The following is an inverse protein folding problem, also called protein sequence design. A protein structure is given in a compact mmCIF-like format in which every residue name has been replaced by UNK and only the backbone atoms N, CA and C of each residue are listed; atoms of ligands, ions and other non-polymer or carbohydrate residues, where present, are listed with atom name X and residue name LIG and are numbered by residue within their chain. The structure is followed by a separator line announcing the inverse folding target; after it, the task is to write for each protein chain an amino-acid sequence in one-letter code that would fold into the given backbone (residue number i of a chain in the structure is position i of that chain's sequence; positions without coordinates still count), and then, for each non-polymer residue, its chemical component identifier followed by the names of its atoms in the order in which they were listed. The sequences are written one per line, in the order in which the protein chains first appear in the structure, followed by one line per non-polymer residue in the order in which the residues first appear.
data_IF_110978226278
#
_entry.id   IF_110978226278
#
_cell.length_a   1.000
_cell.length_b   1.000
_cell.length_c   1.000
_cell.angle_alpha   90.00
_cell.angle_beta   90.00
_cell.angle_gamma   90.00
#
_symmetry.space_group_name_H-M   'P 1'
#
loop_
_entity.id
_entity.type
_entity.pdbx_description
1 polymer ?
#
# COMPACT_ATOMS: atom_id res chain seq x y z
N UNK A 1 34.98 -38.20 36.62
CA UNK A 1 34.49 -38.90 35.42
C UNK A 1 34.51 -38.03 34.57
N UNK A 2 35.70 -37.68 34.16
CA UNK A 2 36.50 -36.90 33.22
C UNK A 2 35.80 -36.76 32.00
N UNK A 3 36.05 -35.62 31.76
CA UNK A 3 36.44 -34.61 30.49
C UNK A 3 37.05 -34.79 29.76
N UNK A 4 36.63 -35.18 28.15
CA UNK A 4 37.61 -35.34 27.46
C UNK A 4 36.68 -33.94 26.45
N UNK A 5 37.46 -32.84 26.47
CA UNK A 5 37.59 -32.19 25.43
C UNK A 5 38.74 -32.39 23.72
N UNK A 6 38.36 -32.57 23.06
CA UNK A 6 39.20 -32.89 21.98
C UNK A 6 39.61 -31.61 20.75
N UNK A 7 40.63 -31.24 20.97
CA UNK A 7 40.92 -30.23 20.29
C UNK A 7 40.72 -30.39 18.74
N UNK A 8 39.96 -29.12 17.73
CA UNK A 8 40.21 -28.64 16.65
C UNK A 8 41.46 -28.14 16.59
N UNK A 9 41.81 -28.57 15.11
CA UNK A 9 43.15 -28.42 14.61
C UNK A 9 43.19 -26.72 13.66
N UNK A 10 43.76 -25.71 13.86
CA UNK A 10 43.67 -24.46 13.14
C UNK A 10 44.85 -24.93 11.86
N UNK A 11 44.43 -25.56 11.04
CA UNK A 11 45.22 -25.40 9.87
C UNK A 11 44.33 -25.38 8.83
N UNK A 12 43.94 -24.82 8.62
CA UNK A 12 43.30 -24.15 6.40
C UNK A 12 42.72 -22.68 6.77
N UNK A 13 43.66 -21.83 6.73
CA UNK A 13 43.63 -20.78 5.98
C UNK A 13 45.01 -20.68 5.38
N UNK A 14 44.53 -20.82 3.78
CA UNK A 14 45.39 -20.29 2.81
C UNK A 14 45.15 -19.24 2.31
N UNK A 15 45.63 -18.43 2.42
CA UNK A 15 46.01 -16.62 1.35
C UNK A 15 46.08 -17.16 0.32
N UNK A 16 44.79 -16.72 -1.02
CA UNK A 16 45.42 -16.98 -2.27
C UNK A 16 44.91 -15.16 -2.66
N UNK A 17 45.91 -14.35 -2.82
CA UNK A 17 45.96 -13.53 -3.13
C UNK A 17 46.15 -13.48 -4.85
N UNK A 18 44.73 -12.05 -5.29
CA UNK A 18 44.87 -12.35 -6.71
C UNK A 18 46.06 -12.01 -7.45
N UNK A 19 46.57 -12.08 -8.16
CA UNK A 19 47.45 -11.21 -9.67
C UNK A 19 46.49 -10.82 -9.96
N UNK A 20 46.85 -9.14 -10.39
CA UNK A 20 46.24 -7.87 -11.03
C UNK A 20 47.31 -8.13 -11.96
N UNK A 21 46.79 -8.39 -13.35
CA UNK A 21 47.48 -8.56 -14.43
C UNK A 21 46.99 -7.25 -15.19
N UNK A 22 47.54 -6.08 -15.37
CA UNK A 22 47.41 -4.63 -15.78
C UNK A 22 47.49 -5.35 -17.92
N UNK A 23 46.63 -4.50 -18.40
CA UNK A 23 46.49 -5.13 -19.73
C UNK A 23 45.55 -3.85 -20.12
N UNK A 24 45.93 -2.71 -20.66
CA UNK A 24 45.99 -2.24 -22.08
C UNK A 24 44.08 -1.46 -21.96
N UNK A 25 44.48 0.03 -21.93
CA UNK A 25 44.00 0.93 -22.23
C UNK A 25 43.21 0.69 -23.97
N UNK A 26 41.79 0.86 -24.03
CA UNK A 26 41.55 0.40 -25.35
C UNK A 26 40.16 1.52 -25.24
N UNK A 27 39.88 3.12 -25.45
CA UNK A 27 39.58 3.87 -25.19
C UNK A 27 38.49 3.94 -26.21
N UNK A 28 36.79 2.99 -26.39
CA UNK A 28 36.12 3.37 -27.49
C UNK A 28 35.36 4.97 -27.05
N UNK A 29 35.91 5.32 -28.23
CA UNK A 29 35.27 6.83 -28.70
C UNK A 29 33.58 6.71 -28.94
N UNK A 30 32.96 6.90 -27.78
CA UNK A 30 31.52 6.91 -28.19
C UNK A 30 31.13 8.25 -28.78
N UNK A 31 30.99 8.42 -30.06
CA UNK A 31 30.28 9.44 -30.92
C UNK A 31 29.30 10.11 -30.25
N UNK A 32 29.41 11.19 -29.67
CA UNK A 32 28.70 12.44 -29.69
C UNK A 32 27.34 12.67 -30.42
N UNK A 33 26.39 12.03 -29.90
CA UNK A 33 25.26 12.46 -30.83
C UNK A 33 24.57 13.37 -30.35
N UNK A 34 24.97 14.58 -31.54
CA UNK A 34 24.50 15.73 -31.30
C UNK A 34 22.83 15.61 -31.68
N UNK A 35 22.36 15.71 -30.29
CA UNK A 35 20.95 16.26 -30.69
C UNK A 35 20.35 17.41 -30.80
N UNK A 36 19.96 17.92 -32.10
CA UNK A 36 19.22 18.99 -32.55
C UNK A 36 18.85 20.41 -31.57
N UNK A 37 19.50 21.25 -31.19
CA UNK A 37 18.67 22.62 -30.22
C UNK A 37 17.12 22.72 -31.06
N UNK A 38 16.95 22.19 -31.99
CA UNK A 38 15.89 22.60 -32.30
C UNK A 38 14.58 21.71 -32.42
N UNK A 39 14.80 20.38 -31.43
CA UNK A 39 14.07 19.93 -31.03
C UNK A 39 12.89 20.01 -29.87
N UNK A 40 14.10 20.72 -28.93
CA UNK A 40 14.06 21.19 -27.49
C UNK A 40 13.04 22.60 -27.60
N UNK A 41 13.14 23.18 -28.88
CA UNK A 41 12.20 24.44 -28.82
C UNK A 41 11.01 24.47 -29.11
N UNK A 42 10.29 23.27 -30.21
CA UNK A 42 8.99 22.79 -30.62
C UNK A 42 7.91 22.83 -29.21
N UNK A 43 8.55 22.05 -28.22
CA UNK A 43 8.11 21.58 -26.73
C UNK A 43 7.88 22.85 -25.67
N UNK A 44 8.11 23.75 -26.27
CA UNK A 44 8.11 24.84 -25.23
C UNK A 44 6.65 25.81 -25.64
N UNK A 45 6.32 25.59 -26.63
CA UNK A 45 5.18 26.70 -27.25
C UNK A 45 3.65 26.14 -27.08
N UNK A 46 3.44 25.00 -26.23
CA UNK A 46 2.06 24.56 -26.18
C UNK A 46 1.89 24.25 -24.32
N UNK A 47 2.02 24.95 -23.64
CA UNK A 47 2.17 25.03 -21.98
C UNK A 47 0.83 26.17 -22.24
N UNK A 48 -0.39 26.29 -22.62
CA UNK A 48 -1.45 27.37 -22.60
C UNK A 48 -1.15 27.19 -20.40
N UNK A 49 -1.26 28.82 -20.27
CA UNK A 49 -1.17 28.89 -18.53
C UNK A 49 -2.42 28.47 -18.36
N UNK A 50 -2.65 27.65 -17.72
CA UNK A 50 -3.81 27.36 -16.82
C UNK A 50 -4.04 28.25 -16.17
N UNK A 51 -4.79 28.76 -15.69
CA UNK A 51 -5.06 29.97 -14.95
C UNK A 51 -4.89 29.29 -13.71
N UNK A 52 -3.71 30.00 -12.68
CA UNK A 52 -3.93 29.14 -11.11
C UNK A 52 -5.18 29.41 -10.06
N UNK A 53 -6.25 29.68 -10.73
CA UNK A 53 -7.54 30.44 -9.29
C UNK A 53 -8.39 30.10 -10.19
N UNK A 54 -8.91 28.60 -10.53
CA UNK A 54 -10.12 28.36 -10.46
C UNK A 54 -10.46 27.49 -8.89
N UNK A 55 -10.58 27.82 -7.92
CA UNK A 55 -11.16 27.74 -6.75
C UNK A 55 -12.75 26.57 -7.08
N UNK A 56 -11.96 25.20 -7.67
CA UNK A 56 -13.11 24.42 -7.96
C UNK A 56 -13.62 23.93 -6.85
N UNK A 57 -14.73 24.42 -5.78
CA UNK A 57 -15.55 24.14 -5.28
C UNK A 57 -15.56 22.54 -5.01
N UNK A 58 -14.82 21.91 -4.80
CA UNK A 58 -15.13 20.49 -4.94
C UNK A 58 -16.51 19.99 -4.17
N UNK A 59 -17.27 19.93 -5.02
CA UNK A 59 -18.96 19.46 -4.85
C UNK A 59 -18.90 18.13 -3.90
N UNK A 60 -19.08 18.64 -2.72
CA UNK A 60 -18.84 17.40 -1.70
C UNK A 60 -20.04 16.43 -2.66
N UNK A 61 -19.50 15.06 -1.93
CA UNK A 61 -20.74 13.91 -2.88
C UNK A 61 -22.04 13.88 -1.92
N UNK A 62 -21.95 14.67 -0.75
CA UNK A 62 -23.26 14.30 0.62
C UNK A 62 -23.99 15.47 0.56
N UNK A 63 -25.32 15.41 0.63
CA UNK A 63 -26.12 16.80 1.71
C UNK A 63 -25.38 17.01 2.89
N UNK A 64 -26.11 17.97 3.09
CA UNK A 64 -25.49 18.68 4.18
C UNK A 64 -26.38 17.86 5.39
N UNK A 65 -26.84 17.16 5.32
CA UNK A 65 -27.47 16.03 6.26
C UNK A 65 -26.87 14.60 6.40
N UNK A 66 -26.39 14.44 4.90
CA UNK A 66 -25.42 13.35 5.20
C UNK A 66 -23.96 13.42 5.81
N UNK A 67 -23.46 14.26 5.90
CA UNK A 67 -22.56 14.92 6.16
C UNK A 67 -22.46 15.28 7.66
N UNK A 68 -23.71 16.01 8.06
CA UNK A 68 -23.98 16.16 9.98
C UNK A 68 -24.18 14.05 10.26
N UNK A 69 -24.94 13.19 9.41
CA UNK A 69 -25.39 11.70 9.78
C UNK A 69 -23.99 10.92 9.66
N UNK A 70 -22.93 11.84 8.98
CA UNK A 70 -21.55 10.78 8.94
C UNK A 70 -20.78 11.31 10.16
N UNK A 71 -20.56 13.02 10.62
CA UNK A 71 -19.95 13.45 11.62
C UNK A 71 -20.56 12.64 13.10
N UNK A 72 -21.54 12.50 13.40
CA UNK A 72 -22.34 11.47 13.99
C UNK A 72 -21.06 10.25 14.84
N UNK A 73 -20.84 9.82 13.51
CA UNK A 73 -20.66 8.58 13.36
C UNK A 73 -18.97 8.38 13.89
N UNK A 74 -18.52 9.39 13.59
CA UNK A 74 -16.78 9.35 13.97
C UNK A 74 -16.42 9.39 15.09
N UNK A 75 -14.99 9.25 15.37
CA UNK A 75 -14.71 8.53 16.59
C UNK A 75 -15.04 10.15 17.89
N UNK A 76 -15.31 9.79 19.05
CA UNK A 76 -15.55 10.94 20.51
C UNK A 76 -14.81 10.78 20.95
N UNK A 77 -14.35 9.37 21.56
CA UNK A 77 -13.44 8.97 23.12
C UNK A 77 -12.43 8.13 22.56
N UNK A 78 -11.44 7.75 23.19
CA UNK A 78 -10.03 7.06 22.75
C UNK A 78 -9.07 7.67 21.61
N UNK A 79 -9.14 9.24 21.59
CA UNK A 79 -8.18 10.12 20.98
C UNK A 79 -8.58 11.36 21.13
N UNK A 80 -7.85 12.02 20.10
CA UNK A 80 -7.68 13.73 19.78
C UNK A 80 -8.35 14.31 18.27
N UNK A 81 -9.24 15.11 18.33
CA UNK A 81 -9.10 15.85 16.74
C UNK A 81 -8.21 16.82 16.95
N UNK A 82 -7.13 17.23 15.55
CA UNK A 82 -6.23 18.12 15.69
C UNK A 82 -7.13 19.52 15.31
N UNK A 83 -8.48 18.81 14.87
CA UNK A 83 -9.25 20.51 15.03
C UNK A 83 -10.72 20.22 15.18
N UNK A 84 -11.43 20.38 13.96
CA UNK A 84 -13.14 20.55 13.95
C UNK A 84 -13.05 19.04 13.83
N UNK A 85 -13.95 18.11 15.07
CA UNK A 85 -14.61 16.48 14.48
C UNK A 85 -15.09 16.86 13.11
N UNK A 86 -15.03 15.48 12.50
CA UNK A 86 -15.18 15.05 11.31
C UNK A 86 -14.46 15.87 9.75
N UNK A 87 -14.31 16.92 10.52
CA UNK A 87 -12.73 17.58 9.07
C UNK A 87 -11.71 17.75 9.35
N UNK A 88 -10.86 17.26 10.20
CA UNK A 88 -9.50 16.76 10.25
C UNK A 88 -9.14 16.06 10.58
N UNK A 89 -7.27 15.56 11.23
CA UNK A 89 -7.26 14.53 11.81
C UNK A 89 -7.75 14.23 13.14
N UNK A 90 -8.11 12.63 13.37
CA UNK A 90 -8.47 12.01 14.25
C UNK A 90 -7.02 11.39 14.64
N UNK A 91 -6.50 11.40 16.05
CA UNK A 91 -5.13 11.14 16.12
C UNK A 91 -5.62 9.70 17.08
N UNK A 92 -5.89 8.64 17.24
CA UNK A 92 -6.04 7.32 18.07
C UNK A 92 -5.32 7.62 19.16
N UNK A 93 -5.92 7.16 20.56
CA UNK A 93 -5.10 7.22 21.76
C UNK A 93 -4.27 5.83 21.86
N UNK A 94 -4.82 4.80 21.87
CA UNK A 94 -4.51 3.23 21.55
C UNK A 94 -2.77 3.06 20.79
N UNK A 95 -1.91 2.72 21.83
CA UNK A 95 -0.53 2.88 21.42
C UNK A 95 -0.19 1.93 20.04
N UNK A 96 -0.87 0.65 19.81
CA UNK A 96 -0.82 -0.25 18.88
C UNK A 96 -1.48 0.81 17.36
N UNK A 97 -2.10 1.29 17.39
CA UNK A 97 -2.81 1.64 16.37
C UNK A 97 -1.55 2.91 15.54
N UNK A 98 -1.22 3.53 17.19
CA UNK A 98 0.15 4.77 17.00
C UNK A 98 1.29 4.34 16.24
N UNK A 99 1.50 2.81 16.48
CA UNK A 99 2.96 2.29 16.12
C UNK A 99 2.53 2.09 14.80
N UNK A 100 1.14 1.18 14.51
CA UNK A 100 1.38 0.80 13.03
C UNK A 100 0.63 2.21 11.94
N UNK A 101 0.35 3.47 12.40
CA UNK A 101 0.14 4.59 11.90
C UNK A 101 1.45 5.28 11.55
N UNK A 102 2.75 5.16 12.66
CA UNK A 102 4.18 5.57 11.98
C UNK A 102 4.84 5.02 10.95
N UNK A 103 4.14 3.37 10.62
CA UNK A 103 5.04 2.86 9.16
C UNK A 103 4.12 3.19 7.90
N UNK A 104 2.70 4.00 8.25
CA UNK A 104 2.66 4.81 7.16
C UNK A 104 3.48 6.57 7.02
N UNK A 105 4.17 6.47 7.78
CA UNK A 105 4.42 8.20 7.92
C UNK A 105 3.36 9.26 8.53
N UNK A 106 3.02 8.51 9.50
CA UNK A 106 1.27 9.65 9.85
C UNK A 106 1.14 9.11 11.77
N UNK A 107 0.68 10.35 12.22
CA UNK A 107 0.22 9.84 13.47
C UNK A 107 -1.29 10.13 13.49
N UNK A 108 -1.97 10.12 12.54
CA UNK A 108 -3.54 10.07 12.53
C UNK A 108 -4.44 9.64 11.35
N UNK A 109 -5.58 9.84 11.45
CA UNK A 109 -6.49 9.52 10.24
C UNK A 109 -7.21 10.79 9.83
N UNK A 110 -7.27 11.12 8.65
CA UNK A 110 -7.67 12.57 8.02
C UNK A 110 -9.21 12.12 7.71
N UNK A 111 -10.13 12.81 8.02
CA UNK A 111 -11.31 12.93 7.76
C UNK A 111 -11.61 14.42 6.72
N UNK A 112 -12.79 14.33 6.33
CA UNK A 112 -13.42 14.81 5.40
C UNK A 112 -15.30 14.60 5.26
N UNK A 113 -15.98 15.75 5.49
CA UNK A 113 -17.47 15.45 5.59
C UNK A 113 -17.51 14.19 6.81
N UNK A 114 -17.11 13.84 7.55
CA UNK A 114 -17.08 12.61 8.29
C UNK A 114 -16.90 11.28 7.78
N UNK A 115 -15.98 11.82 6.98
CA UNK A 115 -15.56 9.75 6.19
C UNK A 115 -13.89 10.17 6.41
N UNK A 116 -13.00 9.06 6.94
CA UNK A 116 -12.13 8.68 7.08
C UNK A 116 -11.18 8.47 5.80
N UNK A 117 -10.34 9.43 5.35
CA UNK A 117 -9.47 9.07 3.97
C UNK A 117 -8.29 8.21 4.69
N UNK A 118 -8.45 6.84 3.38
CA UNK A 118 -7.64 5.78 4.03
C UNK A 118 -6.54 5.49 2.77
N UNK A 119 -6.45 6.84 1.75
CA UNK A 119 -5.99 6.20 0.62
C UNK A 119 -3.95 6.07 1.17
N UNK A 120 -3.91 6.81 1.80
CA UNK A 120 -2.36 6.56 2.16
C UNK A 120 -1.87 5.31 3.16
N UNK A 121 -3.19 4.67 3.92
CA UNK A 121 -3.12 3.87 4.84
C UNK A 121 -3.52 2.76 4.14
N UNK A 122 -3.72 2.54 3.11
CA UNK A 122 -4.29 1.35 2.01
C UNK A 122 -2.62 0.29 1.40
N UNK A 123 -2.94 -0.78 1.86
CA UNK A 123 -2.24 -1.50 1.49
C UNK A 123 -2.43 -1.90 -0.22
N UNK A 124 -3.81 -1.82 -0.27
CA UNK A 124 -3.73 -2.10 -2.42
C UNK A 124 -5.10 -1.89 -2.47
N UNK A 125 -5.46 -0.92 -3.29
CA UNK A 125 -6.72 -0.52 -4.23
C UNK A 125 -7.43 -1.20 -5.47
N UNK A 126 -8.42 -1.59 -5.13
CA UNK A 126 -9.46 -2.99 -6.14
C UNK A 126 -10.30 -1.95 -6.52
N UNK A 127 -10.58 -2.04 -7.90
CA UNK A 127 -12.28 -1.45 -8.56
C UNK A 127 -12.86 -3.04 -9.08
N UNK A 128 -14.24 -2.63 -8.39
CA UNK A 128 -15.21 -3.55 -8.55
C UNK A 128 -15.80 -3.47 -9.83
N UNK A 129 -16.33 -4.61 -10.80
CA UNK A 129 -17.05 -4.04 -11.77
C UNK A 129 -18.54 -3.68 -11.42
N UNK A 130 -19.23 -3.15 -12.53
CA UNK A 130 -20.46 -2.50 -12.29
C UNK A 130 -21.75 -3.60 -12.21
N UNK A 131 -21.17 -4.69 -12.11
CA UNK A 131 -21.99 -6.17 -11.77
C UNK A 131 -22.00 -6.40 -10.34
N UNK A 132 -20.94 -5.58 -9.71
CA UNK A 132 -20.28 -6.64 -8.48
C UNK A 132 -21.27 -5.49 -7.24
N UNK A 133 -21.14 -4.14 -7.69
CA UNK A 133 -21.93 -2.88 -6.83
C UNK A 133 -22.81 -3.50 -5.91
N UNK A 134 -23.71 -4.51 -6.46
CA UNK A 134 -24.70 -5.11 -5.77
C UNK A 134 -25.00 -6.32 -4.90
N UNK A 135 -23.77 -6.99 -5.26
CA UNK A 135 -23.62 -8.42 -4.99
C UNK A 135 -23.39 -8.25 -3.56
N UNK A 136 -23.41 -9.44 -2.67
CA UNK A 136 -23.04 -9.62 -1.54
C UNK A 136 -21.62 -9.14 -0.91
N UNK A 137 -21.75 -8.47 0.38
CA UNK A 137 -20.21 -8.24 0.56
C UNK A 137 -18.70 -9.37 0.26
N UNK A 138 -19.63 -10.89 0.64
CA UNK A 138 -18.40 -11.89 0.62
C UNK A 138 -18.31 -12.35 -0.48
N UNK A 139 -18.85 -11.67 -1.97
CA UNK A 139 -18.61 -11.66 -3.24
C UNK A 139 -17.75 -10.49 -3.78
N UNK A 140 -17.82 -9.42 -3.12
CA UNK A 140 -17.02 -8.21 -3.63
C UNK A 140 -16.08 -8.79 -2.65
N UNK A 141 -15.83 -9.22 -1.78
CA UNK A 141 -13.91 -9.17 -0.91
C UNK A 141 -13.75 -10.51 -1.30
N UNK A 142 -14.54 -11.66 -2.20
CA UNK A 142 -13.69 -12.40 -2.71
C UNK A 142 -13.15 -11.74 -4.40
N UNK A 143 -13.86 -11.08 -4.80
CA UNK A 143 -13.47 -10.36 -6.16
C UNK A 143 -11.93 -9.43 -5.88
N UNK A 144 -11.98 -8.82 -4.72
CA UNK A 144 -11.05 -7.94 -4.31
C UNK A 144 -9.86 -8.75 -3.86
N UNK A 145 -10.32 -10.34 -3.33
CA UNK A 145 -8.87 -11.06 -2.98
C UNK A 145 -8.42 -11.55 -3.94
N UNK A 146 -8.84 -11.95 -5.13
CA UNK A 146 -8.80 -12.39 -6.37
C UNK A 146 -7.95 -11.44 -7.31
N UNK A 147 -8.27 -10.26 -7.64
CA UNK A 147 -7.22 -9.19 -8.12
C UNK A 147 -6.01 -8.81 -7.09
N UNK A 148 -5.85 -8.66 -5.92
CA UNK A 148 -5.01 -8.73 -4.66
C UNK A 148 -4.30 -9.62 -5.38
N UNK A 149 -4.67 -10.93 -5.19
CA UNK A 149 -3.65 -12.10 -5.75
C UNK A 149 -2.65 -12.70 -7.13
N UNK A 150 -3.96 -12.14 -7.66
CA UNK A 150 -3.28 -11.73 -9.52
C UNK A 150 -2.19 -10.99 -9.48
N UNK A 151 -2.75 -9.68 -8.62
CA UNK A 151 -1.44 -8.67 -9.03
C UNK A 151 0.05 -9.14 -8.48
N UNK A 152 -0.21 -9.51 -7.17
CA UNK A 152 1.15 -10.58 -6.98
C UNK A 152 1.86 -10.97 -7.38
N UNK A 153 0.94 -12.30 -8.00
CA UNK A 153 0.91 -13.25 -8.75
C UNK A 153 2.29 -12.99 -10.01
N UNK A 154 1.86 -11.74 -10.85
CA UNK A 154 2.64 -10.87 -11.93
C UNK A 154 3.62 -10.56 -11.28
N UNK A 155 3.77 -9.84 -10.68
CA UNK A 155 4.96 -9.30 -9.45
C UNK A 155 6.08 -10.40 -9.18
N UNK A 156 5.40 -11.56 -8.86
CA UNK A 156 6.40 -12.89 -8.17
C UNK A 156 6.75 -12.72 -9.82
N UNK A 157 6.23 -13.36 -10.35
CA UNK A 157 6.42 -14.07 -12.12
C UNK A 157 7.76 -13.18 -12.24
N UNK A 158 7.51 -12.03 -12.11
CA UNK A 158 8.82 -10.65 -13.23
C UNK A 158 9.61 -10.49 -12.14
N UNK A 159 9.52 -10.68 -10.93
CA UNK A 159 11.17 -10.55 -9.67
C UNK A 159 11.67 -11.54 -9.48
N UNK A 160 11.07 -12.70 -9.52
CA UNK A 160 11.10 -14.52 -9.27
C UNK A 160 11.35 -15.32 -10.28
N UNK A 161 10.45 -14.70 -11.21
CA UNK A 161 10.71 -15.96 -12.31
C UNK A 161 9.19 -17.26 -12.44
N UNK A 162 8.33 -16.89 -13.39
CA UNK A 162 7.25 -17.96 -13.51
C UNK A 162 7.54 -19.80 -13.11
N UNK A 163 8.63 -20.13 -12.64
CA UNK A 163 8.66 -21.27 -12.25
C UNK A 163 9.24 -20.89 -10.78
N UNK A 164 9.54 -20.15 -10.12
CA UNK A 164 9.94 -20.17 -8.77
C UNK A 164 8.82 -20.24 -7.37
N UNK A 165 9.18 -21.70 -7.27
CA UNK A 165 8.44 -22.38 -6.13
C UNK A 165 8.56 -21.47 -4.65
N UNK A 166 9.54 -20.24 -4.77
CA UNK A 166 9.93 -19.62 -3.11
C UNK A 166 10.15 -17.80 -3.55
N UNK A 167 9.35 -17.19 -4.37
CA UNK A 167 9.36 -15.77 -4.30
C UNK A 167 9.82 -14.56 -3.65
N UNK A 168 9.95 -15.44 -2.17
CA UNK A 168 9.88 -14.49 -1.14
C UNK A 168 11.98 -14.98 -1.10
N UNK A 169 12.58 -15.71 -1.94
CA UNK A 169 14.08 -16.07 -2.09
C UNK A 169 14.12 -15.13 -2.63
N UNK A 170 13.13 -14.02 -3.48
CA UNK A 170 13.99 -12.66 -4.12
C UNK A 170 13.61 -11.43 -3.16
N UNK A 171 14.79 -10.78 -3.80
CA UNK A 171 14.92 -9.32 -2.49
C UNK A 171 14.04 -8.43 -3.15
N UNK A 172 14.46 -8.23 -4.17
CA UNK A 172 13.43 -7.32 -4.53
C UNK A 172 11.48 -7.14 -4.63
N UNK A 173 11.48 -8.48 -4.81
CA UNK A 173 9.76 -9.31 -4.51
C UNK A 173 9.76 -9.04 -3.11
N UNK A 174 10.39 -9.68 -1.65
CA UNK A 174 10.25 -9.37 -0.63
C UNK A 174 10.48 -7.47 -0.34
N UNK A 175 10.81 -7.27 -0.49
CA UNK A 175 11.43 -5.44 -0.79
C UNK A 175 9.70 -4.77 -0.38
N UNK A 176 9.29 -4.88 -2.29
CA UNK A 176 8.33 -4.42 -2.81
C UNK A 176 6.61 -5.24 -1.54
N UNK A 177 6.79 -6.46 -1.21
CA UNK A 177 6.13 -7.02 -0.56
C UNK A 177 5.54 -6.13 0.73
N UNK A 178 6.93 -5.53 2.05
CA UNK A 178 7.08 -4.70 2.64
C UNK A 178 6.70 -3.42 2.62
N UNK A 179 7.07 -3.26 1.89
CA UNK A 179 6.41 -1.34 1.48
C UNK A 179 4.99 -1.44 0.89
N UNK A 180 4.74 -2.21 0.47
CA UNK A 180 2.96 -2.55 0.04
C UNK A 180 2.24 -2.43 1.44
N UNK A 181 2.64 -3.34 2.25
CA UNK A 181 1.84 -4.12 3.46
C UNK A 181 2.33 -3.42 4.84
N UNK A 182 3.40 -2.82 4.77
CA UNK A 182 3.92 -1.95 5.55
C UNK A 182 4.87 -2.97 7.16
N UNK A 183 4.59 -4.10 6.51
CA UNK A 183 4.75 -5.77 7.33
C UNK A 183 6.62 -5.41 7.38
N UNK A 184 6.73 -6.20 8.61
CA UNK A 184 8.22 -6.96 9.24
C UNK A 184 8.95 -8.07 8.17
N UNK A 185 9.87 -8.78 8.83
CA UNK A 185 10.17 -9.60 8.36
C UNK A 185 9.14 -11.09 8.49
N UNK A 186 8.83 -11.19 9.39
CA UNK A 186 8.18 -12.02 10.63
C UNK A 186 6.88 -12.00 9.80
N UNK A 187 6.12 -11.37 8.78
CA UNK A 187 4.75 -11.20 8.80
C UNK A 187 4.39 -11.80 7.22
N UNK A 188 5.93 -11.30 6.37
CA UNK A 188 6.02 -11.70 4.91
C UNK A 188 5.44 -12.99 4.66
N UNK A 189 5.74 -14.47 5.32
CA UNK A 189 5.55 -15.44 4.92
C UNK A 189 4.00 -15.83 5.02
N UNK A 190 3.47 -15.15 6.02
CA UNK A 190 2.11 -14.96 5.95
C UNK A 190 0.77 -14.59 5.11
N UNK A 191 1.86 -13.23 4.72
CA UNK A 191 1.39 -12.67 3.52
C UNK A 191 0.92 -13.46 2.27
N UNK A 192 2.09 -14.01 2.24
CA UNK A 192 2.61 -14.49 0.72
C UNK A 192 2.00 -15.99 0.80
N UNK A 193 1.53 -16.79 1.61
CA UNK A 193 0.51 -17.90 1.87
C UNK A 193 -0.73 -17.40 1.75
N UNK A 194 -1.37 -16.42 2.32
CA UNK A 194 -2.62 -15.66 2.30
C UNK A 194 -2.86 -15.24 0.17
N UNK A 195 -1.76 -14.78 -0.48
CA UNK A 195 -1.96 -13.99 -1.33
C UNK A 195 -1.93 -15.99 -2.59
N UNK A 196 -1.54 -16.63 -2.21
CA UNK A 196 -1.56 -17.81 -2.63
C UNK A 196 -2.87 -18.74 -2.72
N UNK A 197 -3.59 -18.33 -1.74
CA UNK A 197 -4.86 -19.10 -1.24
C UNK A 197 -6.24 -17.76 -1.82
N UNK A 198 -6.14 -17.24 -2.38
CA UNK A 198 -6.62 -15.42 -2.83
C UNK A 198 -7.60 -15.33 -1.80
N UNK A 199 -6.48 -15.23 -0.47
CA UNK A 199 -7.53 -14.56 0.80
C UNK A 199 -6.45 -13.10 0.97
N UNK A 200 -7.35 -12.42 1.75
CA UNK A 200 -6.80 -11.37 2.42
C UNK A 200 -5.99 -11.81 3.34
N UNK A 201 -4.76 -10.85 3.64
CA UNK A 201 -3.92 -11.49 4.67
C UNK A 201 -4.35 -11.24 5.55
N UNK A 202 -3.97 -11.88 7.18
CA UNK A 202 -4.46 -11.68 8.40
C UNK A 202 -4.03 -10.01 9.08
N UNK A 203 -4.99 -9.46 9.98
CA UNK A 203 -4.63 -8.24 10.05
C UNK A 203 -5.20 -7.33 9.23
N UNK A 204 -5.73 -7.26 7.96
CA UNK A 204 -6.48 -6.43 7.06
C UNK A 204 -7.72 -6.47 6.97
N UNK A 205 -8.64 -5.65 6.25
CA UNK A 205 -9.95 -5.64 6.16
C UNK A 205 -10.04 -5.13 4.68
N UNK A 206 -10.98 -5.18 3.90
CA UNK A 206 -11.96 -4.26 2.76
C UNK A 206 -12.18 -3.64 3.45
N UNK A 207 -12.45 -2.01 2.85
CA UNK A 207 -12.75 -1.33 3.02
C UNK A 207 -13.90 -0.53 2.18
N UNK A 208 -15.46 -0.44 2.20
CA UNK A 208 -15.84 0.46 0.74
C UNK A 208 -15.67 1.77 0.78
N UNK A 209 -14.87 2.42 0.50
CA UNK A 209 -14.74 4.12 0.16
C UNK A 209 -16.01 4.54 -0.16
N UNK A 210 -16.18 6.13 0.30
CA UNK A 210 -17.14 6.91 -0.35
C UNK A 210 -17.22 6.89 -2.07
N UNK A 211 -16.16 6.39 -2.37
CA UNK A 211 -16.47 6.14 -3.90
C UNK A 211 -16.66 5.16 -4.59
N UNK A 212 -17.72 5.15 -5.17
CA UNK A 212 -19.05 3.82 -5.61
C UNK A 212 -17.43 2.72 -6.24
N UNK A 213 -17.33 1.32 -6.00
CA UNK A 213 -16.64 0.42 -6.56
C UNK A 213 -15.44 0.47 -6.19
N UNK A 214 -14.88 1.24 -5.50
CA UNK A 214 -13.26 1.56 -5.01
C UNK A 214 -13.63 0.66 -3.30
N UNK A 215 -12.48 -0.07 -3.70
CA UNK A 215 -12.67 -0.83 -2.19
C UNK A 215 -10.49 -1.01 -1.76
N UNK A 216 -10.57 -0.92 -0.58
CA UNK A 216 -8.96 -0.36 0.13
C UNK A 216 -9.34 -1.69 0.95
N UNK A 217 -7.65 -2.02 0.94
CA UNK A 217 -7.43 -2.93 2.17
C UNK A 217 -6.36 -2.32 3.08
N UNK A 218 -6.75 -1.98 4.13
CA UNK A 218 -6.48 -1.48 5.38
C UNK A 218 -6.35 -2.37 6.62
N UNK A 219 -5.08 -1.76 7.08
CA UNK A 219 -4.95 -2.44 8.62
C UNK A 219 -6.18 -2.68 9.45
N UNK A 220 -6.75 -3.88 10.16
CA UNK A 220 -7.82 -3.60 10.74
C UNK A 220 -8.22 -2.89 12.07
N UNK A 221 -6.93 -2.37 12.45
CA UNK A 221 -6.55 -1.95 14.02
C UNK A 221 -6.94 -0.38 13.75
N UNK A 222 -6.61 -0.01 12.31
CA UNK A 222 -6.52 1.68 11.83
C UNK A 222 -7.98 1.45 11.29
N UNK A 223 -8.68 0.84 10.63
CA UNK A 223 -9.75 0.44 10.10
C UNK A 223 -10.74 0.81 11.79
N UNK A 224 -10.66 -0.05 12.10
CA UNK A 224 -11.20 0.10 13.29
C UNK A 224 -11.60 1.27 14.46
N UNK A 225 -10.12 1.75 14.43
CA UNK A 225 -9.88 2.79 15.47
C UNK A 225 -11.06 4.35 14.66
N UNK A 226 -11.04 4.38 13.36
CA UNK A 226 -11.57 5.65 12.43
C UNK A 226 -12.95 5.71 12.08
N UNK A 227 -13.94 4.81 13.39
CA UNK A 227 -15.06 4.59 13.26
C UNK A 227 -16.22 5.62 12.30
N UNK A 228 -16.46 5.44 11.42
CA UNK A 228 -17.22 6.25 10.16
C UNK A 228 -18.64 5.56 9.77
N UNK A 229 -19.39 5.86 8.63
CA UNK A 229 -19.92 5.35 7.95
C UNK A 229 -19.59 4.90 7.07
N UNK A 230 -19.36 3.37 6.49
CA UNK A 230 -18.80 2.92 5.48
C UNK A 230 -19.62 2.87 4.20
N UNK A 231 -18.75 3.22 2.88
CA UNK A 231 -19.17 3.48 1.98
C UNK A 231 -20.53 2.00 1.66
N UNK A 232 -20.19 1.19 1.93
CA UNK A 232 -21.22 -0.06 2.12
C UNK A 232 -22.59 0.64 1.94
N UNK A 233 -22.91 1.71 3.22
CA UNK A 233 -24.45 2.31 3.07
C UNK A 233 -24.27 3.07 2.02
N UNK A 234 -23.42 4.19 1.69
CA UNK A 234 -24.03 4.61 0.59
C UNK A 234 -24.04 4.20 -0.68
N UNK A 235 -23.43 3.29 -1.21
CA UNK A 235 -23.29 2.58 -2.58
C UNK A 235 -23.78 1.02 -2.71
N UNK A 236 -23.61 0.36 -1.56
CA UNK A 236 -23.24 -1.03 -1.62
C UNK A 236 -24.69 -1.79 -1.08
N UNK A 237 -25.93 -1.10 -0.98
CA UNK A 237 -27.42 -1.47 0.19
C UNK A 237 -26.86 -1.89 0.87
N UNK A 238 -26.23 -1.50 1.81
CA UNK A 238 -25.98 -1.38 3.43
C UNK A 238 -26.21 -2.37 4.01
N UNK A 239 -27.27 -2.95 5.42
CA UNK A 239 -27.20 -4.19 5.63
C UNK A 239 -27.83 -5.33 4.97
N UNK A 240 -28.15 -4.92 3.64
CA UNK A 240 -28.86 -5.66 2.64
C UNK A 240 -28.58 -7.09 2.25
N UNK A 241 -27.36 -6.66 2.13
CA UNK A 241 -26.23 -7.16 1.39
C UNK A 241 -25.22 -7.97 2.04
N UNK A 242 -25.40 -8.08 3.60
CA UNK A 242 -24.35 -8.77 4.74
C UNK A 242 -24.70 -9.85 4.32
#
# INVERSE_FOLDING_TARGET
MDNEFSDIDESFFNEVEPEFSEQGDDILEVPEDNESEEENALLKEEIEEIPEDTDIEKESLFTEEDIRENIKRTPVNNGEWSGERGETMWIPADTQVQELLERYETNGIEYTDGIPDFSQLSAFEYNLNEAEFTEKNSEQFQSCNDGLSDYFSDLADEYAGEECDNPLGNAKYREILKNTFKCDESELNNIQIALEQREKPEGYTWHHTEKKGIMQLVKTEIHNSARHRGGQVIWSGGNINR
#
